data_IF_486362645939
#
_entry.id   IF_486362645939
#
_cell.length_a   1.000
_cell.length_b   1.000
_cell.length_c   1.000
_cell.angle_alpha   90.00
_cell.angle_beta   90.00
_cell.angle_gamma   90.00
#
_symmetry.space_group_name_H-M   'P 1'
#
loop_
_entity.id
_entity.type
_entity.pdbx_description
1 polymer ?
#
# COMPACT_ATOMS: atom_id res chain seq x y z
N UNK A 1 -19.45 -9.99 22.19
CA UNK A 1 -18.76 -9.76 21.03
C UNK A 1 -17.45 -9.46 21.62
N UNK A 2 -17.24 -7.93 22.35
CA UNK A 2 -15.34 -7.69 22.71
C UNK A 2 -14.58 -9.06 22.92
N UNK A 3 -14.92 -9.68 23.96
CA UNK A 3 -14.40 -10.95 24.93
C UNK A 3 -13.94 -11.96 24.15
N UNK A 4 -14.79 -11.74 22.71
CA UNK A 4 -14.24 -12.99 21.46
C UNK A 4 -13.59 -12.45 21.15
N UNK A 5 -13.26 -11.24 20.50
CA UNK A 5 -12.90 -10.39 19.61
C UNK A 5 -11.00 -10.51 20.38
N UNK A 6 -10.70 -10.43 21.92
CA UNK A 6 -9.53 -10.75 22.43
C UNK A 6 -9.13 -12.18 21.84
N UNK A 7 -9.73 -13.04 21.74
CA UNK A 7 -9.16 -14.20 21.91
C UNK A 7 -8.72 -14.77 20.38
N UNK A 8 -9.81 -14.18 19.41
CA UNK A 8 -9.34 -14.49 18.41
C UNK A 8 -7.65 -13.12 17.84
N UNK A 9 -8.02 -12.19 18.12
CA UNK A 9 -6.89 -10.93 18.10
C UNK A 9 -5.67 -11.70 18.78
N UNK A 10 -5.48 -12.34 19.52
CA UNK A 10 -4.56 -12.88 20.13
C UNK A 10 -3.82 -13.99 18.90
N UNK A 11 -4.62 -15.13 19.20
CA UNK A 11 -4.31 -16.13 17.49
C UNK A 11 -3.58 -15.46 16.41
N UNK A 12 -4.29 -13.84 15.75
CA UNK A 12 -4.32 -13.14 14.50
C UNK A 12 -2.83 -13.00 14.64
N UNK A 13 -2.79 -12.31 16.18
CA UNK A 13 -1.11 -11.40 16.09
C UNK A 13 -0.01 -12.41 16.23
N UNK A 14 -0.77 -13.71 16.89
CA UNK A 14 0.65 -14.69 16.62
C UNK A 14 0.79 -15.26 15.21
N UNK A 15 -0.43 -15.42 14.69
CA UNK A 15 0.62 -15.82 13.55
C UNK A 15 0.55 -14.62 12.63
N UNK A 16 0.49 -13.56 12.09
CA UNK A 16 0.65 -12.21 11.49
C UNK A 16 2.28 -12.35 12.18
N UNK A 17 2.79 -11.75 13.07
CA UNK A 17 3.95 -11.90 13.92
C UNK A 17 4.69 -13.17 13.48
N UNK A 18 4.30 -14.58 13.68
CA UNK A 18 5.27 -15.62 13.44
C UNK A 18 5.64 -15.31 11.86
N UNK A 19 4.34 -15.03 11.15
CA UNK A 19 4.56 -14.52 9.55
C UNK A 19 5.66 -13.85 9.25
N UNK A 20 5.77 -12.58 9.85
CA UNK A 20 7.32 -11.90 9.78
C UNK A 20 8.38 -12.25 10.31
N UNK A 21 8.65 -12.70 11.55
CA UNK A 21 9.98 -13.69 11.75
C UNK A 21 10.27 -14.76 10.40
N UNK A 22 9.39 -15.38 10.56
CA UNK A 22 9.72 -16.61 9.40
C UNK A 22 9.92 -16.12 7.79
N UNK A 23 9.47 -15.19 7.34
CA UNK A 23 9.50 -14.41 6.37
C UNK A 23 10.89 -13.95 6.04
N UNK A 24 11.37 -13.52 7.34
CA UNK A 24 12.57 -12.58 7.20
C UNK A 24 13.78 -13.07 6.52
N UNK A 25 14.25 -14.29 7.21
CA UNK A 25 15.37 -15.03 6.84
C UNK A 25 14.88 -15.49 5.45
N UNK A 26 13.84 -15.74 4.58
CA UNK A 26 13.06 -16.17 3.73
C UNK A 26 13.91 -14.87 2.47
N UNK A 27 13.15 -13.90 2.90
CA UNK A 27 13.58 -12.65 2.14
C UNK A 27 14.87 -12.01 1.73
N UNK A 28 15.60 -12.40 3.20
CA UNK A 28 17.53 -12.21 2.72
C UNK A 28 17.81 -13.13 1.63
N UNK A 29 17.15 -14.84 2.16
CA UNK A 29 18.26 -16.12 1.33
C UNK A 29 17.65 -15.81 -0.59
N UNK A 30 16.60 -14.61 -0.67
CA UNK A 30 15.72 -14.70 -1.39
C UNK A 30 16.53 -13.44 -2.44
N UNK A 31 16.64 -12.30 -1.77
CA UNK A 31 17.59 -11.12 -1.95
C UNK A 31 18.77 -12.03 -2.57
N UNK A 32 19.47 -12.54 -1.95
CA UNK A 32 20.65 -12.95 -2.10
C UNK A 32 20.88 -13.74 -3.36
N UNK A 33 19.39 -14.58 -3.96
CA UNK A 33 19.61 -15.22 -5.55
C UNK A 33 19.50 -14.43 -6.48
N UNK A 34 18.30 -12.84 -5.92
CA UNK A 34 18.09 -11.99 -6.91
C UNK A 34 16.77 -11.14 -6.56
N UNK A 35 16.22 -9.97 -7.23
CA UNK A 35 15.48 -9.10 -7.21
C UNK A 35 13.89 -9.87 -7.06
N UNK A 36 13.82 -11.23 -8.54
CA UNK A 36 12.53 -11.63 -8.38
C UNK A 36 12.56 -12.82 -7.07
N UNK A 37 13.34 -13.73 -6.65
CA UNK A 37 13.40 -14.40 -6.00
C UNK A 37 12.56 -13.45 -4.67
N UNK A 38 13.15 -12.79 -4.58
CA UNK A 38 12.78 -11.27 -3.12
C UNK A 38 11.43 -10.98 -3.08
N UNK A 39 11.14 -10.75 -4.35
CA UNK A 39 9.72 -10.14 -4.85
C UNK A 39 8.85 -11.35 -4.28
N UNK A 40 9.28 -12.40 -5.02
CA UNK A 40 8.03 -13.47 -4.82
C UNK A 40 7.99 -14.11 -3.16
N UNK A 41 9.08 -13.79 -2.68
CA UNK A 41 8.69 -14.18 -0.87
C UNK A 41 8.03 -13.11 -0.45
N UNK A 42 8.43 -12.01 -0.46
CA UNK A 42 7.35 -10.74 -0.24
C UNK A 42 5.88 -10.34 -0.53
N UNK A 43 5.75 -11.05 -2.17
CA UNK A 43 4.46 -11.16 -2.46
C UNK A 43 3.81 -12.69 -1.91
N UNK A 44 4.25 -14.19 -1.16
CA UNK A 44 3.36 -14.87 -0.56
C UNK A 44 3.39 -14.10 0.71
N UNK A 45 4.50 -13.55 1.48
CA UNK A 45 4.07 -13.07 2.86
C UNK A 45 2.64 -12.32 3.01
N UNK A 46 2.99 -11.35 1.44
CA UNK A 46 1.25 -10.48 1.63
C UNK A 46 0.36 -10.91 1.63
N UNK A 47 0.11 -12.33 0.70
CA UNK A 47 -0.88 -13.11 0.39
C UNK A 47 -0.81 -13.93 1.86
N UNK A 48 -0.45 -13.91 2.68
CA UNK A 48 -0.39 -14.77 4.36
C UNK A 48 -0.98 -13.72 5.22
N UNK A 49 -0.59 -12.96 4.90
CA UNK A 49 -0.91 -11.43 5.79
C UNK A 49 -2.11 -10.85 5.71
N UNK A 50 -2.64 -11.02 4.50
CA UNK A 50 -3.98 -10.80 3.70
C UNK A 50 -4.71 -12.01 4.01
N UNK A 51 -4.67 -12.90 3.95
CA UNK A 51 -5.29 -14.50 4.36
C UNK A 51 -5.73 -14.74 5.92
N UNK A 52 -4.53 -14.15 6.78
CA UNK A 52 -4.74 -14.26 8.16
C UNK A 52 -5.71 -13.25 8.79
N UNK A 53 -6.45 -12.29 8.20
CA UNK A 53 -7.69 -11.54 8.59
C UNK A 53 -8.77 -12.50 9.02
N UNK A 54 -8.73 -13.57 7.75
CA UNK A 54 -10.19 -14.28 8.19
C UNK A 54 -9.65 -15.47 9.46
N UNK A 55 -8.79 -15.27 10.52
CA UNK A 55 -8.80 -15.67 12.11
C UNK A 55 -9.74 -14.78 12.62
N UNK A 56 -9.57 -13.28 12.39
CA UNK A 56 -10.67 -12.56 13.20
C UNK A 56 -12.03 -12.19 12.26
N UNK A 57 -12.62 -13.38 11.29
CA UNK A 57 -13.25 -12.96 10.48
C UNK A 57 -13.32 -11.58 9.56
N UNK A 58 -12.21 -11.00 9.37
CA UNK A 58 -12.30 -10.32 8.36
C UNK A 58 -12.13 -10.79 6.94
N UNK A 59 -12.95 -10.40 5.53
CA UNK A 59 -12.54 -10.68 4.56
C UNK A 59 -11.95 -9.80 3.74
N UNK A 60 -11.12 -9.88 2.75
CA UNK A 60 -10.71 -8.69 1.73
C UNK A 60 -11.25 -9.34 0.15
N UNK A 61 -11.86 -8.38 -0.52
CA UNK A 61 -12.46 -8.07 -1.69
C UNK A 61 -11.52 -7.50 -2.37
N UNK A 62 -10.72 -7.98 -3.55
CA UNK A 62 -10.06 -6.92 -4.39
C UNK A 62 -10.79 -6.96 -5.71
N UNK A 63 -11.20 -5.80 -6.02
CA UNK A 63 -12.01 -5.84 -7.42
C UNK A 63 -10.78 -4.75 -8.66
N UNK A 64 -10.70 -5.46 -9.99
CA UNK A 64 -10.11 -4.45 -10.82
C UNK A 64 -11.29 -4.31 -11.73
N UNK A 65 -11.98 -3.31 -11.97
CA UNK A 65 -12.92 -2.61 -12.77
C UNK A 65 -13.05 -2.37 -14.03
N UNK A 66 -11.56 -2.21 -14.40
CA UNK A 66 -11.20 -1.82 -15.67
C UNK A 66 -9.62 -2.71 -15.90
N UNK A 67 -9.12 -2.55 -17.06
CA UNK A 67 -8.32 -3.16 -17.60
C UNK A 67 -6.82 -2.34 -17.42
N UNK A 68 -6.01 -2.75 -16.23
CA UNK A 68 -4.73 -1.54 -16.21
C UNK A 68 -3.54 -2.01 -17.16
N UNK A 69 -3.11 -0.97 -17.65
CA UNK A 69 -2.15 -1.00 -19.12
C UNK A 69 -1.19 -2.10 -18.91
N UNK A 70 -1.05 -3.08 -19.34
CA UNK A 70 0.12 -3.60 -19.40
C UNK A 70 2.11 -2.93 -19.93
N UNK A 71 3.18 -3.39 -19.38
CA UNK A 71 4.19 -2.60 -19.82
C UNK A 71 4.08 -1.49 -19.39
N UNK A 72 3.47 -0.78 -19.12
CA UNK A 72 3.42 0.61 -18.39
C UNK A 72 4.03 0.83 -17.39
N UNK A 73 4.39 2.12 -17.02
CA UNK A 73 4.64 2.03 -15.44
C UNK A 73 2.95 3.00 -15.13
N UNK A 74 2.92 2.19 -13.67
CA UNK A 74 1.21 2.59 -13.06
C UNK A 74 1.87 3.19 -12.04
N UNK A 75 0.60 4.38 -11.31
CA UNK A 75 0.98 5.56 -10.22
C UNK A 75 -0.39 4.60 -9.75
N UNK A 76 -0.48 4.31 -8.55
CA UNK A 76 -1.62 3.79 -7.96
C UNK A 76 -1.91 4.37 -6.68
N UNK A 77 -3.16 5.45 -6.91
CA UNK A 77 -3.32 6.41 -5.82
C UNK A 77 -4.25 5.86 -4.96
N UNK A 78 -4.43 5.55 -3.62
CA UNK A 78 -5.16 5.38 -2.91
C UNK A 78 -5.44 6.30 -1.43
N UNK A 79 -7.08 5.93 -1.20
CA UNK A 79 -6.92 6.81 0.19
C UNK A 79 -6.80 5.68 0.88
N UNK A 80 -6.15 6.26 2.48
CA UNK A 80 -5.74 4.95 3.19
C UNK A 80 -6.35 5.11 5.16
N UNK A 81 -6.49 4.12 4.69
CA UNK A 81 -7.70 3.55 6.42
C UNK A 81 -7.38 3.07 7.65
N UNK A 82 -6.37 2.28 7.09
CA UNK A 82 -5.65 0.65 7.87
C UNK A 82 -4.13 0.37 7.56
N UNK A 83 -3.78 -0.53 8.66
CA UNK A 83 -2.09 -1.47 8.35
C UNK A 83 -2.56 -2.25 7.10
N UNK A 84 -3.77 -2.79 6.99
CA UNK A 84 -4.15 -3.62 6.23
C UNK A 84 -4.68 -3.22 4.79
N UNK A 85 -4.07 -2.09 4.71
CA UNK A 85 -5.12 -1.71 3.04
C UNK A 85 -3.35 -2.04 1.85
N UNK A 86 -2.35 -2.13 2.99
CA UNK A 86 -0.62 -2.85 1.85
C UNK A 86 -0.68 -4.33 1.62
N UNK A 87 -0.91 -4.67 2.87
CA UNK A 87 -1.00 -6.20 1.84
C UNK A 87 -1.57 -6.39 0.70
N UNK A 88 -3.28 -6.72 0.99
CA UNK A 88 -3.78 -6.69 -0.72
C UNK A 88 -3.37 -5.64 -1.65
N UNK A 89 -2.43 -4.99 -1.30
CA UNK A 89 -2.25 -4.35 -2.81
C UNK A 89 -1.11 -4.62 -3.57
N UNK A 90 -0.49 -4.77 -2.33
CA UNK A 90 1.06 -6.10 -2.84
C UNK A 90 0.68 -7.49 -3.59
N UNK A 91 -0.03 -8.06 -3.07
CA UNK A 91 -1.02 -9.40 -3.65
C UNK A 91 -1.45 -9.17 -4.39
N UNK A 92 -2.47 -8.38 -4.92
CA UNK A 92 -3.63 -8.45 -6.31
C UNK A 92 -3.00 -7.18 -6.87
N UNK A 93 -2.17 -6.63 -6.91
CA UNK A 93 -1.15 -5.62 -7.52
C UNK A 93 0.15 -5.80 -8.14
N UNK A 94 0.61 -7.71 -7.56
CA UNK A 94 2.09 -8.19 -7.90
C UNK A 94 2.49 -8.08 -9.31
N UNK A 95 1.67 -8.32 -10.35
CA UNK A 95 2.17 -8.22 -11.18
C UNK A 95 2.58 -6.76 -12.13
N UNK A 96 2.31 -5.43 -11.42
CA UNK A 96 2.86 -4.65 -11.78
C UNK A 96 3.47 -4.06 -10.54
N UNK A 97 4.46 -4.70 -9.67
CA UNK A 97 5.74 -5.02 -9.13
C UNK A 97 5.64 -3.31 -7.89
N UNK A 98 4.48 -3.06 -7.41
CA UNK A 98 4.34 -2.26 -6.90
C UNK A 98 5.06 -1.51 -5.21
N UNK A 99 5.16 -0.42 -5.49
CA UNK A 99 6.59 -0.03 -4.44
C UNK A 99 5.64 0.84 -3.60
N UNK A 100 5.95 1.57 -2.42
CA UNK A 100 5.46 2.23 -1.57
C UNK A 100 6.08 3.24 -1.09
N UNK A 101 5.77 4.82 -1.02
CA UNK A 101 6.07 5.82 -0.37
C UNK A 101 5.95 5.28 1.26
N UNK A 102 6.64 5.12 2.21
CA UNK A 102 6.52 4.72 3.94
C UNK A 102 7.37 5.57 4.22
N UNK A 103 6.53 5.54 5.60
CA UNK A 103 7.68 6.52 6.93
C UNK A 103 9.08 5.89 7.01
N UNK A 104 9.98 6.89 7.59
CA UNK A 104 11.17 6.12 7.35
C UNK A 104 11.77 5.36 8.95
N UNK A 105 10.66 5.37 9.40
CA UNK A 105 10.83 4.61 10.83
C UNK A 105 10.45 3.08 10.88
N UNK A 106 10.02 3.31 9.75
CA UNK A 106 9.36 1.79 9.33
C UNK A 106 10.30 1.27 8.85
N UNK A 107 11.27 1.82 8.07
CA UNK A 107 12.62 1.02 7.84
C UNK A 107 13.07 0.20 9.02
N UNK A 108 13.26 0.39 10.13
CA UNK A 108 13.96 -0.24 11.05
C UNK A 108 12.92 -1.17 12.36
N UNK A 109 13.32 -2.40 12.84
CA UNK A 109 12.40 -2.97 13.93
C UNK A 109 11.91 -4.02 13.62
N UNK A 110 10.92 -3.83 12.61
CA UNK A 110 10.30 -4.67 12.13
C UNK A 110 10.48 -5.89 11.29
N UNK A 111 10.35 -7.20 11.63
CA UNK A 111 11.39 -8.67 11.03
C UNK A 111 10.18 -8.23 9.65
N UNK A 112 10.88 -8.80 8.08
CA UNK A 112 10.14 -8.76 6.91
C UNK A 112 9.62 -7.91 6.58
N UNK A 113 9.09 -6.29 7.36
CA UNK A 113 8.74 -5.36 7.17
C UNK A 113 9.45 -4.76 6.69
N UNK A 114 10.89 -3.97 8.04
CA UNK A 114 11.93 -3.20 7.49
C UNK A 114 12.50 -3.67 6.54
N UNK A 115 13.20 -4.75 6.00
CA UNK A 115 13.82 -5.54 5.59
C UNK A 115 13.53 -5.18 3.81
N UNK A 116 12.16 -5.90 3.88
CA UNK A 116 11.67 -5.21 2.39
C UNK A 116 11.49 -3.64 2.41
N UNK A 117 11.47 -2.84 2.72
CA UNK A 117 11.03 -1.64 2.50
C UNK A 117 12.95 -0.96 2.63
N UNK A 118 13.43 -1.35 2.57
CA UNK A 118 15.18 -0.80 2.65
C UNK A 118 15.37 -1.52 1.48
N UNK A 119 15.23 -3.11 1.09
CA UNK A 119 15.61 -3.64 0.23
C UNK A 119 14.69 -4.18 -1.42
N UNK A 120 13.64 -3.63 -0.80
CA UNK A 120 12.34 -3.71 -1.95
C UNK A 120 12.07 -2.41 -2.81
N UNK A 121 12.90 -1.60 -2.46
CA UNK A 121 13.19 -0.64 -3.48
C UNK A 121 11.53 0.70 -3.52
N UNK A 122 11.62 0.31 -1.88
CA UNK A 122 10.39 1.52 -1.35
C UNK A 122 10.91 2.86 -1.00
N UNK A 123 10.64 4.02 -1.06
CA UNK A 123 10.81 5.00 -0.45
C UNK A 123 10.89 5.65 1.21
N UNK A 124 11.74 5.57 1.99
CA UNK A 124 11.74 6.05 3.21
C UNK A 124 11.92 7.08 3.33
N UNK A 125 10.42 8.40 4.09
CA UNK A 125 10.53 9.54 3.79
C UNK A 125 10.32 9.75 5.40
N UNK A 126 10.89 10.95 5.88
CA UNK A 126 11.03 11.76 6.90
C UNK A 126 9.91 12.75 6.89
N UNK A 127 8.64 12.61 7.95
CA UNK A 127 7.69 13.52 7.09
C UNK A 127 8.24 15.12 7.69
N UNK A 128 8.99 15.10 9.01
CA UNK A 128 9.27 16.30 9.69
C UNK A 128 10.27 17.02 8.77
N UNK A 129 10.60 16.74 7.82
CA UNK A 129 11.77 17.06 6.89
C UNK A 129 11.38 17.33 5.81
N UNK A 130 11.00 18.32 5.06
CA UNK A 130 10.42 18.14 3.59
C UNK A 130 11.33 18.19 2.84
N UNK A 131 12.47 18.55 2.90
CA UNK A 131 13.81 18.20 2.10
C UNK A 131 14.45 17.09 1.90
N UNK A 132 14.08 16.31 2.58
CA UNK A 132 14.69 14.61 2.59
C UNK A 132 13.03 13.98 1.89
N UNK A 133 11.93 14.63 2.03
CA UNK A 133 10.99 13.69 2.00
C UNK A 133 10.97 13.75 0.37
N UNK A 134 11.07 14.87 -0.35
CA UNK A 134 11.08 15.21 -1.79
C UNK A 134 11.98 14.83 -2.15
N UNK A 135 13.18 14.82 -1.59
CA UNK A 135 14.82 13.83 -2.36
C UNK A 135 14.73 12.79 -2.29
N UNK A 136 13.77 12.46 -1.73
CA UNK A 136 13.60 10.67 -1.52
C UNK A 136 12.42 10.39 -2.42
N UNK A 137 11.39 10.98 -2.47
CA UNK A 137 10.57 10.54 -3.49
C UNK A 137 10.97 11.20 -4.95
N UNK A 138 11.94 11.66 -5.45
CA UNK A 138 12.17 12.01 -6.59
C UNK A 138 13.26 10.84 -7.14
N UNK A 139 14.04 10.48 -5.75
CA UNK A 139 14.88 9.21 -6.45
C UNK A 139 14.31 7.47 -6.42
N UNK A 140 12.98 7.90 -5.60
CA UNK A 140 12.12 6.89 -5.85
C UNK A 140 11.28 6.93 -7.17
N UNK A 141 10.82 8.11 -7.90
CA UNK A 141 10.19 7.95 -9.22
C UNK A 141 11.35 7.86 -10.28
N UNK A 142 12.62 8.76 -10.14
CA UNK A 142 13.52 7.68 -10.63
C UNK A 142 13.60 6.12 -10.73
N UNK A 143 13.99 5.55 -9.77
CA UNK A 143 13.91 3.96 -9.50
C UNK A 143 12.78 3.75 -10.12
N UNK A 144 11.55 4.45 -9.86
CA UNK A 144 10.60 3.30 -10.86
C UNK A 144 10.38 3.54 -12.37
N UNK A 145 10.32 4.89 -12.93
CA UNK A 145 11.11 4.82 -14.44
C UNK A 145 12.05 3.95 -14.90
N UNK A 146 13.01 3.86 -14.14
CA UNK A 146 14.50 2.89 -14.64
C UNK A 146 13.94 1.53 -14.78
N UNK A 147 13.49 1.07 -13.03
CA UNK A 147 13.18 -0.92 -13.44
C UNK A 147 11.87 -1.08 -13.76
N UNK A 148 10.83 -0.38 -14.85
CA UNK A 148 9.30 -0.15 -14.61
C UNK A 148 8.66 -1.10 -13.89
N UNK A 149 8.44 -0.59 -12.45
CA UNK A 149 8.22 -0.83 -11.38
C UNK A 149 6.49 -0.04 -11.33
N UNK A 150 5.84 -0.55 -10.85
CA UNK A 150 4.96 1.08 -9.87
C UNK A 150 5.14 1.72 -9.24
N UNK A 151 4.45 2.62 -8.67
CA UNK A 151 4.06 3.33 -7.84
C UNK A 151 3.16 3.11 -6.71
N UNK A 152 3.16 3.03 -5.59
CA UNK A 152 1.95 3.37 -4.80
C UNK A 152 1.73 4.47 -3.83
N UNK A 153 1.36 5.55 -3.49
CA UNK A 153 1.20 6.65 -2.51
C UNK A 153 -0.41 6.64 -2.33
N UNK A 154 -0.59 6.77 -0.73
CA UNK A 154 -1.58 7.41 0.09
C UNK A 154 -1.00 9.02 0.15
N UNK A 155 -2.03 9.69 -0.86
CA UNK A 155 -1.69 11.19 -0.28
C UNK A 155 -2.34 12.33 0.79
N UNK A 156 -2.90 11.01 1.47
CA UNK A 156 -3.40 11.92 2.99
C UNK A 156 -2.36 11.84 3.82
N UNK A 157 -0.91 10.71 3.17
CA UNK A 157 -0.17 11.44 4.12
C UNK A 157 -0.38 10.76 5.27
N UNK A 158 -1.45 10.07 6.18
CA UNK A 158 -1.80 9.29 7.52
C UNK A 158 -2.85 8.46 7.13
N UNK A 159 -3.47 7.62 7.86
CA UNK A 159 -4.38 6.50 7.72
C UNK A 159 -5.83 7.18 8.54
N UNK A 160 -6.73 6.89 8.21
CA UNK A 160 -8.02 7.79 8.55
C UNK A 160 -8.61 6.74 9.44
N UNK A 161 -8.96 6.87 10.82
CA UNK A 161 -9.29 6.06 11.91
C UNK A 161 -10.83 5.64 12.02
N UNK A 162 -11.69 6.79 10.66
CA UNK A 162 -12.97 6.78 11.00
C UNK A 162 -13.75 6.38 9.54
N UNK A 163 -13.07 6.14 8.70
CA UNK A 163 -13.27 5.78 7.35
C UNK A 163 -13.05 7.01 6.48
N UNK A 164 -13.31 8.38 6.90
CA UNK A 164 -13.80 9.37 6.43
C UNK A 164 -12.44 9.96 5.88
N UNK A 165 -12.32 10.33 4.41
CA UNK A 165 -11.33 10.51 3.57
C UNK A 165 -10.75 12.13 4.50
N UNK A 166 -9.13 11.76 4.08
CA UNK A 166 -8.64 13.45 4.84
C UNK A 166 -8.16 14.16 3.20
N UNK A 167 -7.77 15.21 3.34
CA UNK A 167 -7.08 15.81 2.94
C UNK A 167 -5.95 15.26 1.90
N UNK A 168 -5.97 15.33 0.57
CA UNK A 168 -4.68 15.39 -0.32
C UNK A 168 -3.59 16.19 -0.46
N UNK A 169 -2.14 15.71 -0.25
CA UNK A 169 -1.19 16.62 -0.70
C UNK A 169 -0.57 16.21 -1.82
N UNK A 170 -0.53 16.90 -2.95
CA UNK A 170 -0.04 16.96 -4.30
C UNK A 170 1.35 16.44 -4.54
N UNK A 171 1.98 17.31 -3.57
CA UNK A 171 3.43 17.46 -3.76
C UNK A 171 4.41 16.21 -4.04
N UNK A 172 4.15 14.65 -3.54
CA UNK A 172 4.91 13.85 -3.49
C UNK A 172 4.32 12.97 -4.39
N UNK A 173 3.06 13.40 -4.99
CA UNK A 173 2.57 12.64 -6.52
C UNK A 173 2.78 13.43 -7.27
N UNK A 174 2.75 14.80 -7.35
CA UNK A 174 3.48 15.67 -8.82
C UNK A 174 4.98 15.10 -9.01
N UNK A 175 5.85 15.08 -7.74
CA UNK A 175 7.07 14.63 -7.76
C UNK A 175 7.11 13.50 -8.88
N UNK A 176 6.58 11.77 -8.19
CA UNK A 176 6.81 10.99 -8.98
C UNK A 176 6.11 11.25 -10.31
N UNK A 177 4.91 11.74 -10.67
CA UNK A 177 4.51 12.02 -11.90
C UNK A 177 6.00 12.72 -13.02
N UNK A 178 6.46 13.50 -12.33
CA UNK A 178 7.44 14.05 -13.11
C UNK A 178 8.66 13.53 -13.76
N UNK A 179 8.78 12.29 -12.89
CA UNK A 179 10.01 11.10 -13.81
C UNK A 179 9.19 10.38 -14.41
N UNK A 180 8.03 10.03 -14.45
CA UNK A 180 7.12 8.73 -15.09
C UNK A 180 6.28 9.70 -16.13
N UNK A 181 6.46 10.17 -17.17
CA UNK A 181 5.32 11.24 -17.94
C UNK A 181 4.54 10.29 -18.71
N UNK A 182 4.90 9.18 -19.18
CA UNK A 182 3.97 7.69 -19.97
C UNK A 182 3.40 7.10 -19.12
N UNK A 183 3.47 7.41 -17.52
CA UNK A 183 2.98 6.14 -16.67
C UNK A 183 0.93 6.92 -16.95
N UNK A 184 0.65 5.90 -16.56
CA UNK A 184 -0.90 6.17 -16.09
C UNK A 184 -1.24 6.15 -14.28
N UNK A 185 -1.92 6.76 -13.84
CA UNK A 185 -2.73 7.40 -12.70
C UNK A 185 -3.45 6.11 -12.70
N UNK A 186 -4.06 4.99 -11.71
CA UNK A 186 -5.09 4.19 -11.68
C UNK A 186 -5.49 4.65 -9.91
N UNK A 187 -6.63 5.05 -9.81
CA UNK A 187 -6.85 5.25 -8.56
C UNK A 187 -7.62 4.28 -7.55
N UNK A 188 -7.62 4.00 -6.49
CA UNK A 188 -7.76 3.06 -5.78
C UNK A 188 -8.38 3.48 -4.42
N UNK A 189 -10.21 3.02 -4.37
CA UNK A 189 -10.64 3.34 -3.16
C UNK A 189 -10.92 1.99 -2.24
N UNK A 190 -10.91 2.41 -1.30
CA UNK A 190 -10.38 1.65 0.19
C UNK A 190 -11.66 1.63 1.34
N UNK A 191 -12.28 1.21 1.31
CA UNK A 191 -13.62 0.90 2.13
C UNK A 191 -13.61 -0.03 3.42
N UNK A 192 -13.76 0.32 4.53
CA UNK A 192 -13.48 -0.59 5.95
C UNK A 192 -12.60 -1.37 6.76
N UNK A 193 -11.26 -0.54 6.14
CA UNK A 193 -10.02 -1.38 6.91
C UNK A 193 -9.89 -0.92 8.27
N UNK A 194 -10.63 0.47 8.32
CA UNK A 194 -10.19 1.33 9.64
C UNK A 194 -11.38 0.42 10.35
N UNK A 195 -11.97 -0.32 9.98
CA UNK A 195 -12.95 -1.24 11.08
C UNK A 195 -12.07 -2.18 11.82
N UNK A 196 -11.01 -2.77 11.44
CA UNK A 196 -10.23 -3.47 12.26
C UNK A 196 -9.54 -3.31 13.35
N UNK A 197 -9.59 -2.08 13.15
CA UNK A 197 -9.17 -1.08 14.40
C UNK A 197 -9.78 -0.43 15.23
N UNK A 198 -11.34 -0.36 15.16
CA UNK A 198 -12.80 0.26 15.76
C UNK A 198 -12.35 0.20 17.57
N UNK A 199 -11.56 -0.54 17.74
CA UNK A 199 -11.68 -0.68 19.62
C UNK A 199 -10.37 -0.04 19.90
N UNK A 200 -9.40 0.39 18.82
CA UNK A 200 -7.92 0.74 19.37
C UNK A 200 -7.11 0.00 18.57
N UNK A 201 -5.79 -0.31 19.22
CA UNK A 201 -5.29 -1.30 18.76
C UNK A 201 -4.85 -2.69 18.87
N UNK A 202 -5.95 -2.32 20.21
CA UNK A 202 -6.24 -4.07 20.32
C UNK A 202 -7.53 -4.21 21.34
N UNK A 203 -8.41 -4.61 21.55
CA UNK A 203 -8.26 -6.03 20.42
C UNK A 203 -8.61 -5.62 19.02
N UNK A 204 -9.09 -6.35 18.25
CA UNK A 204 -9.01 -5.83 16.63
C UNK A 204 -10.64 -6.05 16.36
N UNK A 205 -11.25 -5.16 15.52
CA UNK A 205 -12.23 -5.31 15.31
C UNK A 205 -13.09 -6.83 13.92
N UNK A 206 -13.80 -7.05 14.41
CA UNK A 206 -13.91 -8.59 13.69
C UNK A 206 -15.30 -8.50 12.68
N UNK A 207 -15.42 -9.63 11.73
CA UNK A 207 -16.19 -9.72 10.57
C UNK A 207 -16.60 -8.30 9.64
N UNK A 208 -15.39 -7.71 9.46
CA UNK A 208 -15.84 -6.45 8.39
C UNK A 208 -15.35 -7.12 7.38
N UNK A 209 -15.77 -6.69 6.45
CA UNK A 209 -16.03 -6.83 4.94
C UNK A 209 -15.09 -5.59 4.31
N UNK A 210 -13.79 -5.87 4.08
CA UNK A 210 -12.61 -4.92 3.70
C UNK A 210 -12.93 -4.90 2.18
N UNK A 211 -12.93 -3.87 1.34
CA UNK A 211 -13.57 -3.60 -0.04
C UNK A 211 -11.83 -2.96 -0.53
N UNK A 212 -11.69 -3.35 -1.39
CA UNK A 212 -10.50 -2.34 -2.68
C UNK A 212 -11.10 -2.39 -3.98
N UNK A 213 -11.17 -1.76 -4.58
CA UNK A 213 -11.36 -1.49 -6.08
C UNK A 213 -10.55 -0.32 -6.97
N UNK A 214 -9.89 -0.87 -7.59
CA UNK A 214 -9.40 -0.02 -8.38
C UNK A 214 -10.54 0.83 -9.39
N UNK A 215 -10.28 1.95 -10.08
CA UNK A 215 -11.06 2.70 -11.13
C UNK A 215 -10.36 2.73 -12.32
N UNK A 216 -11.01 3.62 -13.31
CA UNK A 216 -10.31 4.00 -14.88
C UNK A 216 -9.43 4.30 -14.58
N UNK A 217 -7.97 3.74 -15.29
CA UNK A 217 -6.83 4.33 -15.64
C UNK A 217 -6.67 5.86 -16.27
N UNK A 218 -6.32 6.51 -15.69
CA UNK A 218 -5.75 7.99 -16.42
C UNK A 218 -4.52 8.31 -17.10
N UNK A 219 -4.21 8.36 -18.19
CA UNK A 219 -2.82 8.53 -18.81
C UNK A 219 -2.45 9.95 -17.99
N UNK A 220 -1.01 10.08 -18.06
CA UNK A 220 -0.46 11.48 -16.99
C UNK A 220 -0.88 12.82 -18.10
N UNK A 221 -0.81 12.24 -19.38
CA UNK A 221 -0.90 13.32 -20.59
C UNK A 221 -2.13 13.45 -21.30
N UNK A 222 -3.26 12.93 -20.33
CA UNK A 222 -4.90 13.43 -21.01
C UNK A 222 -5.16 14.64 -20.08
N UNK A 223 -5.15 15.04 -19.17
CA UNK A 223 -5.45 16.10 -18.61
C UNK A 223 -4.19 17.07 -18.06
N UNK A 224 -3.77 18.74 -17.99
CA UNK A 224 -3.69 19.60 -16.77
C UNK A 224 -3.16 18.69 -15.52
N UNK A 225 -2.10 18.86 -14.93
CA UNK A 225 -1.72 18.07 -13.96
C UNK A 225 -2.29 18.48 -12.60
N UNK A 226 -3.03 19.66 -12.05
CA UNK A 226 -3.93 20.07 -11.03
C UNK A 226 -5.35 19.26 -11.51
N UNK A 227 -5.98 19.29 -12.60
CA UNK A 227 -7.23 18.72 -13.65
C UNK A 227 -7.07 17.01 -13.01
N UNK A 228 -5.93 16.26 -13.53
CA UNK A 228 -5.54 14.87 -13.29
C UNK A 228 -5.90 14.87 -11.95
N UNK A 229 -5.03 15.85 -10.85
CA UNK A 229 -5.33 14.88 -9.92
C UNK A 229 -6.44 15.45 -8.84
N UNK A 230 -7.19 16.45 -9.33
CA UNK A 230 -8.41 16.62 -8.60
C UNK A 230 -9.37 15.67 -9.10
N UNK A 231 -9.15 15.05 -10.24
CA UNK A 231 -10.35 13.67 -10.93
C UNK A 231 -9.96 12.77 -10.06
N UNK A 232 -8.62 12.31 -9.85
CA UNK A 232 -8.28 11.47 -9.42
C UNK A 232 -8.68 10.93 -8.06
N UNK A 233 -8.69 12.38 -6.89
CA UNK A 233 -9.55 12.39 -5.27
C UNK A 233 -10.63 12.08 -5.97
N UNK A 234 -11.55 13.08 -6.75
CA UNK A 234 -12.89 12.84 -6.50
C UNK A 234 -13.01 11.27 -7.13
N UNK A 235 -12.95 11.12 -8.18
CA UNK A 235 -13.33 9.57 -8.20
C UNK A 235 -12.60 8.37 -7.06
N UNK A 236 -11.93 8.84 -6.16
CA UNK A 236 -11.49 8.23 -5.30
C UNK A 236 -12.68 8.51 -3.92
N UNK A 237 -12.89 9.63 -3.42
CA UNK A 237 -14.03 10.08 -2.57
C UNK A 237 -15.15 9.59 -2.99
N UNK A 238 -15.80 9.98 -4.16
CA UNK A 238 -17.13 9.37 -4.47
C UNK A 238 -17.42 8.55 -4.29
N UNK A 239 -16.71 7.20 -4.15
CA UNK A 239 -16.48 5.49 -3.85
C UNK A 239 -16.52 4.86 -2.53
N UNK A 240 -15.98 5.99 -1.68
CA UNK A 240 -16.08 5.97 -0.30
C UNK A 240 -17.30 5.71 0.54
N UNK A 241 -17.09 4.83 1.21
CA UNK A 241 -18.76 4.65 2.06
C UNK A 241 -19.22 4.98 3.51
#
# INVERSE_FOLDING_TARGET
MKLISYFFSSIFAFVFFLSLVVFHPLQWIGLKIGYQSHKNVVDILNWILTKSLLIIGNTVHFKVTHPIPENSTIIFVANHQGLFDIPPIIWYLRKYHSKFVSKIELGKGIPSISFNLKHGGAALINRKEPKQALTEIKEFGQRVHKNKWSATIFPEGTRSVTGKPKKFYYSGLKMIIKYNPEAYIVPITINDSWKVFKYGKFPLGMFNKITLETHQPIKIDALPIDELLQKTEATIISKIK
#
